data_IF_617709802805
#
_entry.id   IF_617709802805
#
_cell.length_a   1.000
_cell.length_b   1.000
_cell.length_c   1.000
_cell.angle_alpha   90.00
_cell.angle_beta   90.00
_cell.angle_gamma   90.00
#
_symmetry.space_group_name_H-M   'P 1'
#
loop_
_entity.id
_entity.type
_entity.pdbx_description
1 polymer ?
#
# COMPACT_ATOMS: atom_id res chain seq x y z
N UNK A 1 -19.09 -6.23 2.48
CA UNK A 1 -19.74 -5.42 1.57
C UNK A 1 -19.39 -3.68 1.80
N UNK A 2 -17.69 -3.64 1.63
CA UNK A 2 -17.44 -2.25 1.40
C UNK A 2 -18.83 -1.04 1.37
N UNK A 3 -18.86 -0.13 2.21
CA UNK A 3 -20.13 0.68 2.19
C UNK A 3 -19.83 2.04 1.45
N UNK A 4 -20.86 2.12 0.86
CA UNK A 4 -20.39 3.08 -0.36
C UNK A 4 -20.15 4.41 0.18
N UNK A 5 -20.07 4.31 1.46
CA UNK A 5 -19.26 5.68 2.16
C UNK A 5 -17.41 5.74 2.17
N UNK A 6 -17.48 4.09 1.89
CA UNK A 6 -15.62 4.23 2.32
C UNK A 6 -15.68 4.32 0.58
N UNK A 7 -15.93 3.59 -0.29
CA UNK A 7 -15.67 3.75 -1.70
C UNK A 7 -15.56 5.37 -1.68
N UNK A 8 -16.55 6.35 -1.00
CA UNK A 8 -16.61 7.70 -1.59
C UNK A 8 -15.53 8.29 -0.96
N UNK A 9 -15.21 8.06 0.56
CA UNK A 9 -13.67 8.43 0.90
C UNK A 9 -12.84 8.14 0.58
N UNK A 10 -12.01 6.99 0.12
CA UNK A 10 -11.24 6.12 -1.05
C UNK A 10 -11.25 7.43 -2.32
N UNK A 11 -12.08 7.42 -3.20
CA UNK A 11 -12.37 8.53 -4.24
C UNK A 11 -11.38 10.03 -3.66
N UNK A 12 -12.27 10.23 -2.77
CA UNK A 12 -11.64 12.11 -2.26
C UNK A 12 -10.13 11.80 -1.84
N UNK A 13 -10.18 10.80 -1.02
CA UNK A 13 -8.65 10.88 -0.04
C UNK A 13 -7.21 9.90 -1.31
N UNK A 14 -7.84 9.19 -2.27
CA UNK A 14 -6.85 8.40 -2.80
C UNK A 14 -7.07 8.50 -4.40
N UNK A 15 -7.69 9.45 -5.00
CA UNK A 15 -8.61 9.51 -6.03
C UNK A 15 -7.44 8.70 -7.72
N UNK A 16 -6.13 8.91 -7.37
CA UNK A 16 -5.75 7.86 -8.26
C UNK A 16 -5.61 6.17 -8.11
N UNK A 17 -5.56 5.86 -7.01
CA UNK A 17 -5.66 4.71 -6.93
C UNK A 17 -7.22 4.15 -7.13
N UNK A 18 -8.23 5.00 -6.84
CA UNK A 18 -9.97 4.60 -7.09
C UNK A 18 -9.71 4.57 -8.64
N UNK A 19 -9.07 5.27 -9.23
CA UNK A 19 -8.87 5.56 -10.92
C UNK A 19 -8.23 4.33 -11.09
N UNK A 20 -7.04 3.93 -11.10
CA UNK A 20 -6.65 2.98 -11.64
C UNK A 20 -6.79 1.40 -10.89
N UNK A 21 -7.55 1.41 -9.86
CA UNK A 21 -8.62 0.06 -9.27
C UNK A 21 -9.75 0.26 -10.35
N UNK A 22 -10.17 0.57 -10.62
CA UNK A 22 -11.35 0.89 -11.53
C UNK A 22 -11.12 0.55 -12.76
N UNK A 23 -9.81 1.23 -13.38
CA UNK A 23 -9.43 0.52 -14.63
C UNK A 23 -9.17 -1.10 -14.56
N UNK A 24 -7.83 -1.08 -13.53
CA UNK A 24 -7.09 -2.77 -13.45
C UNK A 24 -8.18 -3.56 -13.21
N UNK A 25 -9.71 -4.05 -12.84
CA UNK A 25 -10.67 -4.61 -12.85
C UNK A 25 -11.48 -4.53 -13.54
N UNK A 26 -11.41 -3.45 -13.83
CA UNK A 26 -12.44 -3.24 -15.06
C UNK A 26 -14.00 -4.06 -14.93
N UNK A 27 -14.72 -4.27 -15.91
CA UNK A 27 -15.76 -5.36 -15.67
C UNK A 27 -15.44 -6.82 -15.39
N UNK A 28 -14.52 -7.26 -14.86
CA UNK A 28 -13.61 -8.19 -14.08
C UNK A 28 -13.84 -8.39 -12.85
N UNK A 29 -14.92 -9.57 -12.65
CA UNK A 29 -14.65 -9.76 -11.40
C UNK A 29 -13.74 -10.06 -10.40
N UNK A 30 -12.43 -10.28 -10.76
CA UNK A 30 -11.00 -10.59 -10.27
C UNK A 30 -9.91 -9.80 -10.97
N UNK A 31 -8.98 -9.77 -10.68
CA UNK A 31 -7.87 -9.23 -10.81
C UNK A 31 -6.70 -9.96 -11.25
N UNK A 32 -5.66 -10.57 -11.43
CA UNK A 32 -4.55 -10.77 -11.21
C UNK A 32 -3.12 -10.16 -10.65
N UNK A 33 -2.88 -10.87 -9.49
CA UNK A 33 -1.56 -10.23 -8.86
C UNK A 33 -0.28 -11.39 -8.97
N UNK A 34 1.17 -10.55 -9.16
CA UNK A 34 1.84 -11.07 -9.39
C UNK A 34 2.85 -10.91 -7.81
N UNK A 35 3.44 -12.19 -7.32
CA UNK A 35 4.69 -11.91 -6.46
C UNK A 35 5.79 -12.35 -6.82
N UNK A 36 6.81 -11.83 -7.40
CA UNK A 36 8.19 -12.12 -7.34
C UNK A 36 8.78 -12.40 -6.37
N UNK A 37 9.48 -13.97 -6.40
CA UNK A 37 10.82 -14.01 -5.05
C UNK A 37 11.31 -15.29 -5.39
N UNK A 38 11.90 -15.80 -4.14
CA UNK A 38 12.95 -17.18 -4.70
C UNK A 38 11.94 -18.45 -4.59
N UNK A 39 12.49 -18.78 -5.46
CA UNK A 39 12.02 -20.48 -5.25
C UNK A 39 11.81 -21.14 -3.86
N UNK A 40 12.71 -20.87 -2.89
CA UNK A 40 12.90 -21.44 -1.51
C UNK A 40 11.65 -20.37 -0.83
N UNK A 41 11.39 -19.13 -1.10
CA UNK A 41 10.38 -18.74 -0.48
C UNK A 41 9.27 -19.03 -1.06
N UNK A 42 8.62 -19.21 -2.44
CA UNK A 42 7.52 -19.72 -3.10
C UNK A 42 7.53 -20.78 -2.29
N UNK A 43 8.18 -21.86 -2.08
CA UNK A 43 7.20 -23.42 -1.46
C UNK A 43 7.40 -23.15 -0.05
N UNK A 44 7.64 -21.90 0.62
CA UNK A 44 7.52 -21.71 2.11
C UNK A 44 5.91 -21.47 2.01
N UNK A 45 5.87 -20.06 0.93
CA UNK A 45 4.24 -19.42 0.70
C UNK A 45 3.35 -20.66 0.75
N UNK A 46 3.51 -21.49 -0.41
CA UNK A 46 2.73 -22.51 -1.11
C UNK A 46 2.25 -23.81 0.32
N UNK A 47 3.79 -23.99 0.97
CA UNK A 47 3.49 -25.04 1.98
C UNK A 47 2.92 -24.45 3.28
N UNK A 48 3.09 -23.08 3.94
CA UNK A 48 2.35 -22.55 4.94
C UNK A 48 1.18 -21.92 4.61
N UNK A 49 0.61 -21.77 3.39
CA UNK A 49 -0.37 -21.12 2.78
C UNK A 49 -0.80 -19.65 3.41
N UNK A 50 0.53 -18.69 3.55
CA UNK A 50 0.85 -17.72 4.11
C UNK A 50 1.96 -16.84 3.55
N UNK A 51 1.74 -15.73 3.44
CA UNK A 51 2.69 -14.78 3.32
C UNK A 51 3.11 -13.85 4.28
N UNK A 52 4.63 -14.13 4.47
CA UNK A 52 5.40 -13.25 5.60
C UNK A 52 5.44 -11.65 5.21
N UNK A 53 4.94 -10.78 5.80
CA UNK A 53 5.28 -9.53 5.70
C UNK A 53 6.47 -8.54 6.20
N UNK A 54 7.00 -8.28 5.35
CA UNK A 54 8.52 -7.07 6.09
C UNK A 54 8.41 -6.08 6.75
N UNK A 55 8.78 -5.76 7.95
CA UNK A 55 8.73 -4.19 8.37
C UNK A 55 9.13 -3.39 7.29
N UNK A 56 8.96 -1.91 7.19
CA UNK A 56 8.81 -1.05 6.04
C UNK A 56 10.66 -0.74 6.68
N UNK A 57 11.04 -0.36 7.92
CA UNK A 57 12.18 -0.28 7.97
C UNK A 57 13.62 -1.24 7.84
N UNK A 58 12.70 -2.39 7.65
CA UNK A 58 14.23 -3.14 6.90
C UNK A 58 13.94 -3.71 5.82
N UNK A 59 13.51 -2.78 4.71
CA UNK A 59 13.74 -2.87 3.65
C UNK A 59 14.54 -2.00 2.72
N UNK A 60 15.12 -2.14 1.74
CA UNK A 60 16.39 -1.68 1.07
C UNK A 60 15.35 -0.27 0.47
N UNK A 61 14.62 0.06 0.28
CA UNK A 61 13.69 1.08 0.55
C UNK A 61 13.16 2.12 1.49
N UNK A 62 13.78 1.75 2.74
CA UNK A 62 12.81 2.18 3.79
C UNK A 62 12.94 4.16 3.81
N UNK A 63 14.11 4.80 3.35
CA UNK A 63 13.86 5.97 3.10
C UNK A 63 13.00 6.79 2.19
N UNK A 64 12.28 5.75 1.37
CA UNK A 64 11.14 6.42 1.08
C UNK A 64 9.75 6.55 2.12
N UNK A 65 9.85 5.58 2.90
CA UNK A 65 8.69 5.72 4.35
C UNK A 65 9.17 7.00 5.28
N UNK A 66 10.37 7.15 5.39
CA UNK A 66 10.76 8.17 6.40
C UNK A 66 10.93 9.47 5.38
N UNK A 67 11.31 9.71 3.98
CA UNK A 67 10.99 11.17 3.42
C UNK A 67 9.88 11.54 3.27
N UNK A 68 8.51 10.08 2.90
CA UNK A 68 6.89 10.47 3.21
C UNK A 68 6.43 11.72 4.64
N UNK A 69 7.04 11.16 5.57
CA UNK A 69 7.39 11.52 7.07
C UNK A 69 7.81 13.10 7.01
N UNK A 70 8.83 13.21 6.32
CA UNK A 70 9.91 14.62 6.35
C UNK A 70 8.79 15.62 5.35
N UNK A 71 8.60 14.99 4.61
CA UNK A 71 7.60 15.63 4.25
C UNK A 71 6.38 16.19 4.57
N UNK A 72 5.60 15.17 5.11
CA UNK A 72 4.40 15.98 6.02
C UNK A 72 4.60 16.84 7.09
N UNK A 73 5.83 16.46 8.09
CA UNK A 73 5.91 17.04 8.94
C UNK A 73 7.09 18.54 8.71
N UNK A 74 7.24 18.66 7.63
CA UNK A 74 7.61 19.94 6.87
C UNK A 74 6.54 21.02 6.51
N UNK A 75 5.42 19.98 5.84
CA UNK A 75 4.45 21.08 5.24
C UNK A 75 3.82 21.50 6.81
N UNK A 76 3.43 21.11 8.01
CA UNK A 76 2.92 21.62 8.93
C UNK A 76 3.69 22.30 9.66
N UNK A 77 5.03 22.32 9.51
CA UNK A 77 6.30 23.11 10.50
C UNK A 77 5.59 24.40 9.93
N UNK A 78 5.36 24.61 8.80
CA UNK A 78 4.66 26.32 7.83
C UNK A 78 3.86 26.63 9.04
N UNK A 79 3.67 27.91 9.29
CA UNK A 79 2.14 28.22 10.45
C UNK A 79 0.99 28.41 9.33
N UNK A 80 1.68 28.81 8.23
CA UNK A 80 0.34 29.07 7.13
C UNK A 80 0.07 28.28 6.44
N UNK A 81 0.53 27.03 5.99
CA UNK A 81 0.13 25.68 5.87
C UNK A 81 -0.69 25.11 6.45
N UNK A 82 -0.64 24.81 8.05
CA UNK A 82 -1.24 24.04 9.30
C UNK A 82 -2.50 25.04 9.32
N UNK A 83 -2.42 26.21 9.26
CA UNK A 83 -3.31 27.15 9.69
C UNK A 83 -4.82 26.82 8.44
N UNK A 84 -4.28 26.88 7.47
CA UNK A 84 -5.44 26.31 6.30
C UNK A 84 -5.71 25.07 6.35
N UNK A 85 -5.09 24.54 6.35
CA UNK A 85 -5.63 22.93 7.15
C UNK A 85 -6.63 23.06 8.22
N UNK A 86 -6.01 23.63 9.38
CA UNK A 86 -6.73 23.40 10.78
C UNK A 86 -8.25 23.87 10.07
N UNK A 87 -7.90 25.29 9.33
CA UNK A 87 -9.36 26.14 9.44
C UNK A 87 -10.29 25.25 8.10
N UNK A 88 -10.02 24.66 7.19
CA UNK A 88 -10.42 23.95 6.09
C UNK A 88 -10.99 22.43 7.07
N UNK A 89 -10.53 22.21 7.69
CA UNK A 89 -11.04 20.80 8.46
C UNK A 89 -12.06 21.56 9.83
N UNK A 90 -11.72 22.07 10.42
CA UNK A 90 -12.73 22.48 11.32
C UNK A 90 -14.20 23.58 10.81
N UNK A 91 -14.30 23.62 9.60
CA UNK A 91 -14.64 24.20 8.52
C UNK A 91 -16.09 23.30 8.21
N UNK A 92 -15.18 22.06 8.53
CA UNK A 92 -16.60 20.84 8.31
C UNK A 92 -17.06 19.95 9.20
N UNK A 93 -16.35 20.21 10.52
CA UNK A 93 -16.64 20.03 12.08
C UNK A 93 -16.05 20.60 13.02
N UNK A 94 -16.24 21.71 13.90
CA UNK A 94 -15.26 22.34 14.82
C UNK A 94 -14.46 21.28 15.66
N UNK A 95 -13.11 21.59 15.71
CA UNK A 95 -11.97 21.09 16.76
C UNK A 95 -11.98 19.55 16.74
N UNK A 96 -12.20 19.17 15.04
CA UNK A 96 -11.23 17.86 14.11
C UNK A 96 -10.14 17.99 13.61
N UNK A 97 -9.10 19.43 14.10
CA UNK A 97 -7.96 19.41 13.06
C UNK A 97 -7.41 19.18 14.41
N UNK A 98 -7.21 19.56 15.31
CA UNK A 98 -6.49 19.33 17.06
C UNK A 98 -6.64 18.08 17.20
N UNK A 99 -7.80 17.45 17.01
CA UNK A 99 -7.67 15.91 17.24
C UNK A 99 -7.07 15.16 16.39
N UNK A 100 -7.20 15.60 15.43
CA UNK A 100 -5.94 14.87 14.10
C UNK A 100 -4.99 14.74 14.17
N UNK A 101 -3.91 15.93 14.15
CA UNK A 101 -2.77 16.31 14.67
C UNK A 101 -2.20 15.60 16.01
N UNK A 102 -3.30 14.99 17.09
CA UNK A 102 -3.27 14.66 18.17
C UNK A 102 -2.78 13.13 18.26
N UNK A 103 -3.77 12.39 17.32
CA UNK A 103 -3.96 11.18 16.83
C UNK A 103 -2.83 10.73 15.93
N UNK A 104 -2.42 11.58 15.18
CA UNK A 104 -1.31 11.71 14.10
C UNK A 104 0.23 11.67 14.83
N UNK A 105 0.44 12.16 15.99
CA UNK A 105 1.68 11.73 16.59
C UNK A 105 1.39 11.00 17.35
N UNK A 106 0.37 10.39 18.04
CA UNK A 106 0.51 9.37 18.89
C UNK A 106 1.13 7.73 17.85
N UNK A 107 0.16 8.05 16.51
CA UNK A 107 0.66 6.85 15.72
C UNK A 107 2.16 7.30 15.09
N UNK A 108 2.63 7.94 15.32
CA UNK A 108 4.06 8.16 14.45
C UNK A 108 5.01 7.09 15.08
N UNK A 109 5.23 6.74 15.93
CA UNK A 109 6.44 5.82 16.44
C UNK A 109 6.22 4.32 16.18
N UNK A 110 4.89 4.15 15.77
CA UNK A 110 4.50 2.98 15.65
C UNK A 110 4.33 2.58 14.11
N UNK A 111 3.78 3.59 13.13
CA UNK A 111 3.89 3.27 11.98
C UNK A 111 5.30 3.56 11.48
N UNK A 112 6.66 3.40 12.06
CA UNK A 112 7.76 2.92 11.90
C UNK A 112 7.83 1.62 12.11
N UNK A 113 7.38 1.24 13.51
CA UNK A 113 8.24 -0.16 14.00
C UNK A 113 6.95 -0.97 14.04
N UNK A 114 5.84 -0.91 13.70
CA UNK A 114 4.52 -1.70 13.61
C UNK A 114 4.11 -1.68 12.24
N UNK A 115 4.41 -1.13 10.95
CA UNK A 115 3.88 -1.35 9.24
C UNK A 115 4.80 -2.73 8.92
N UNK A 116 4.03 -3.41 8.61
CA UNK A 116 4.22 -5.03 7.81
C UNK A 116 4.05 -4.68 6.29
N UNK A 117 4.65 -4.93 5.74
CA UNK A 117 4.29 -4.76 3.74
C UNK A 117 4.49 -5.90 2.89
N UNK A 118 3.56 -6.60 2.03
CA UNK A 118 4.40 -7.06 1.33
C UNK A 118 3.83 -6.51 0.04
N UNK A 119 4.70 -6.82 -0.99
CA UNK A 119 4.54 -5.85 -2.58
C UNK A 119 4.07 -7.08 -3.55
N UNK A 120 3.28 -6.38 -4.44
CA UNK A 120 2.84 -7.49 -5.39
C UNK A 120 2.66 -6.46 -6.37
N UNK A 121 2.67 -6.82 -7.55
CA UNK A 121 2.22 -6.36 -8.82
C UNK A 121 1.21 -6.56 -9.54
N UNK A 122 0.64 -5.84 -10.26
CA UNK A 122 -0.16 -5.82 -11.24
C UNK A 122 0.20 -7.14 -12.74
N UNK A 123 -0.67 -8.22 -12.68
CA UNK A 123 0.18 -9.11 -13.82
C UNK A 123 -0.78 -9.09 -15.04
N UNK A 124 -0.30 -8.37 -16.38
CA UNK A 124 -1.24 -8.38 -17.31
C UNK A 124 -1.25 -9.99 -18.06
N UNK A 125 -2.09 -10.26 -19.06
CA UNK A 125 -2.00 -11.76 -19.86
C UNK A 125 -0.45 -11.95 -20.81
N UNK A 126 -0.29 -10.53 -21.23
CA UNK A 126 1.28 -10.62 -22.36
C UNK A 126 2.51 -10.98 -21.29
N UNK A 127 2.14 -11.01 -20.36
CA UNK A 127 3.63 -11.20 -18.86
C UNK A 127 3.16 -12.90 -18.56
N UNK A 128 2.60 -13.70 -19.11
CA UNK A 128 2.31 -15.01 -18.59
C UNK A 128 3.64 -16.09 -18.69
N UNK A 129 4.40 -15.07 -20.19
CA UNK A 129 5.40 -16.21 -20.08
C UNK A 129 6.91 -16.03 -19.33
N UNK A 130 7.18 -15.08 -19.37
CA UNK A 130 8.31 -14.14 -18.69
C UNK A 130 7.98 -13.19 -17.64
N UNK A 131 6.49 -12.90 -17.19
CA UNK A 131 6.56 -12.05 -16.28
C UNK A 131 7.27 -10.43 -16.90
N UNK A 132 7.05 -9.31 -15.90
CA UNK A 132 7.63 -8.49 -15.55
C UNK A 132 9.30 -8.19 -15.47
N UNK A 133 10.16 -8.08 -16.93
CA UNK A 133 11.35 -7.92 -16.98
C UNK A 133 11.93 -6.90 -15.55
N UNK A 134 10.93 -5.96 -15.56
CA UNK A 134 12.24 -4.78 -14.58
C UNK A 134 11.90 -5.44 -12.81
N UNK A 135 11.32 -5.88 -12.87
CA UNK A 135 10.48 -6.86 -11.54
C UNK A 135 11.88 -7.49 -10.99
N UNK A 136 12.22 -8.65 -12.40
CA UNK A 136 13.28 -9.59 -12.29
C UNK A 136 14.94 -8.87 -11.83
N UNK A 137 15.02 -7.54 -11.95
CA UNK A 137 16.30 -6.52 -11.50
C UNK A 137 16.61 -7.35 -10.41
N UNK A 138 15.30 -6.99 -9.34
CA UNK A 138 15.29 -6.56 -7.57
C UNK A 138 15.99 -8.17 -7.03
N UNK A 139 16.05 -9.60 -8.26
CA UNK A 139 16.41 -10.39 -7.21
C UNK A 139 17.51 -11.01 -7.95
N UNK A 140 18.79 -10.00 -7.99
CA UNK A 140 19.53 -10.74 -8.76
C UNK A 140 20.62 -11.47 -7.92
N UNK A 141 21.09 -12.50 -8.81
CA UNK A 141 22.16 -13.31 -7.94
C UNK A 141 21.71 -14.83 -8.89
N UNK A 142 22.36 -15.91 -8.02
CA UNK A 142 22.53 -17.47 -8.87
C UNK A 142 21.57 -18.39 -7.97
N UNK A 143 20.50 -17.53 -7.65
CA UNK A 143 19.05 -18.39 -6.99
C UNK A 143 18.22 -18.29 -7.81
N UNK A 144 17.68 -19.69 -8.15
CA UNK A 144 16.26 -19.80 -8.45
C UNK A 144 15.32 -19.10 -8.28
N UNK A 145 14.57 -18.05 -9.22
CA UNK A 145 13.78 -17.64 -8.85
C UNK A 145 12.37 -17.77 -9.86
N UNK A 146 11.17 -17.00 -8.68
CA UNK A 146 10.08 -17.28 -9.29
C UNK A 146 8.90 -16.52 -9.23
N UNK A 147 7.86 -16.45 -10.23
CA UNK A 147 6.78 -15.20 -9.98
C UNK A 147 5.30 -16.28 -9.62
N UNK A 148 4.80 -15.96 -8.38
CA UNK A 148 3.50 -16.41 -7.71
C UNK A 148 2.53 -15.48 -8.38
N UNK A 149 1.44 -15.77 -9.37
CA UNK A 149 0.33 -15.09 -9.99
C UNK A 149 -0.55 -16.13 -9.37
N UNK A 150 -1.85 -15.12 -8.78
CA UNK A 150 -2.55 -14.88 -8.00
C UNK A 150 -3.99 -13.93 -8.23
N UNK A 151 -5.17 -14.75 -8.32
CA UNK A 151 -6.38 -14.12 -8.48
C UNK A 151 -7.07 -13.13 -7.06
N UNK A 152 -7.65 -12.35 -7.32
CA UNK A 152 -7.62 -11.35 -6.43
C UNK A 152 -8.78 -10.78 -6.77
N UNK A 153 -10.22 -11.47 -5.97
CA UNK A 153 -11.65 -10.68 -6.13
C UNK A 153 -11.77 -9.38 -6.57
N UNK A 154 -12.89 -8.33 -6.70
CA UNK A 154 -12.69 -7.28 -6.67
C UNK A 154 -13.33 -6.90 -5.35
N UNK A 155 -14.00 -8.07 -4.59
CA UNK A 155 -14.49 -7.46 -3.53
C UNK A 155 -13.85 -8.11 -2.79
N UNK A 156 -12.42 -7.55 -1.81
CA UNK A 156 -11.90 -7.79 -1.06
C UNK A 156 -11.37 -6.83 0.41
N UNK A 157 -11.59 -7.43 1.12
CA UNK A 157 -11.16 -6.57 2.86
C UNK A 157 -10.25 -7.72 3.58
N UNK A 158 -8.91 -6.67 3.31
CA UNK A 158 -7.68 -7.78 3.78
C UNK A 158 -8.77 -7.93 5.46
N UNK A 159 -9.05 -8.62 6.13
CA UNK A 159 -9.52 -8.74 7.27
C UNK A 159 -8.30 -9.61 7.98
N UNK A 160 -7.16 -8.21 8.79
CA UNK A 160 -5.88 -8.90 9.52
C UNK A 160 -6.71 -9.14 10.58
N UNK A 161 -6.97 -10.44 11.07
CA UNK A 161 -7.74 -11.05 12.60
C UNK A 161 -6.21 -10.57 13.29
#
# INVERSE_FOLDING_TARGET
MISEETQKIEGILLPTVSTNKKSFYGEKNHARFVHYTSSESALKIINAKRLWMRNTMCMSDYREVIHGFELLNSFFLEKSNKDRFSEAINSCSPGIAERVFTVFKQWLPNIGLETYIASVSEHDDKEDEHGRLSMWRAFGGNSTRVAIVFRVPKIWVCLMN
#
